data_IF_900842893474
#
_entry.id   IF_900842893474
#
_cell.length_a   1.000
_cell.length_b   1.000
_cell.length_c   1.000
_cell.angle_alpha   90.00
_cell.angle_beta   90.00
_cell.angle_gamma   90.00
#
_symmetry.space_group_name_H-M   'P 1'
#
loop_
_entity.id
_entity.type
_entity.pdbx_description
1 polymer ?
#
# COMPACT_ATOMS: atom_id res chain seq x y z
N UNK A 1 13.14 4.23 -7.04
CA UNK A 1 12.82 4.89 -6.52
C UNK A 1 12.15 6.00 -6.29
N UNK A 2 12.07 7.25 -6.91
CA UNK A 2 11.20 8.33 -7.40
C UNK A 2 9.95 8.02 -7.68
N UNK A 3 10.23 7.21 -9.12
CA UNK A 3 9.07 6.43 -9.57
C UNK A 3 7.77 5.42 -8.70
N UNK A 4 8.61 4.69 -7.78
CA UNK A 4 8.55 3.77 -6.91
C UNK A 4 7.00 5.00 -5.79
N UNK A 5 8.02 5.71 -5.52
CA UNK A 5 6.87 6.75 -4.53
C UNK A 5 5.82 7.34 -5.31
N UNK A 6 6.02 7.57 -6.49
CA UNK A 6 5.13 8.30 -7.37
C UNK A 6 3.35 7.57 -7.84
N UNK A 7 3.80 5.77 -7.83
CA UNK A 7 2.52 4.83 -7.83
C UNK A 7 1.48 4.85 -6.88
N UNK A 8 1.94 5.49 -5.53
CA UNK A 8 1.14 5.71 -4.70
C UNK A 8 0.22 6.95 -4.53
N UNK A 9 0.65 8.02 -5.32
CA UNK A 9 -0.16 9.03 -5.65
C UNK A 9 -1.27 9.08 -6.28
N UNK A 10 -1.86 7.81 -6.64
CA UNK A 10 -3.23 8.13 -7.76
C UNK A 10 -3.10 7.59 -9.27
N UNK A 11 -4.36 6.73 -9.60
CA UNK A 11 -4.08 5.97 -10.84
C UNK A 11 -5.37 6.74 -11.57
N UNK A 12 -5.92 6.17 -12.80
CA UNK A 12 -6.86 6.68 -13.75
C UNK A 12 -8.30 6.24 -13.18
N UNK A 13 -8.15 5.20 -12.59
CA UNK A 13 -9.24 4.70 -12.03
C UNK A 13 -9.60 5.20 -10.50
N UNK A 14 -8.24 4.84 -9.78
CA UNK A 14 -8.74 5.68 -8.71
C UNK A 14 -7.87 7.01 -8.08
N UNK A 15 -7.97 7.99 -8.43
CA UNK A 15 -7.32 9.57 -8.98
C UNK A 15 -6.93 9.87 -7.54
N UNK A 16 -7.70 9.56 -6.37
CA UNK A 16 -7.43 10.58 -5.24
C UNK A 16 -6.18 9.81 -4.82
N UNK A 17 -5.71 10.60 -4.43
CA UNK A 17 -3.76 10.26 -3.80
C UNK A 17 -3.99 9.04 -2.70
N UNK A 18 -4.21 9.97 -1.72
CA UNK A 18 -4.90 8.94 -0.15
C UNK A 18 -5.41 7.63 -0.32
N UNK A 19 -6.20 7.04 -1.63
CA UNK A 19 -7.12 6.53 -1.73
C UNK A 19 -6.85 4.51 -1.18
N UNK A 20 -5.88 4.09 -2.00
CA UNK A 20 -4.97 3.05 -1.66
C UNK A 20 -4.71 2.99 -0.19
N UNK A 21 -4.08 3.99 0.61
CA UNK A 21 -3.63 4.05 1.68
C UNK A 21 -5.02 4.18 2.82
N UNK A 22 -5.86 4.82 2.27
CA UNK A 22 -7.00 5.01 3.01
C UNK A 22 -8.03 3.72 2.89
N UNK A 23 -8.23 2.91 2.15
CA UNK A 23 -8.64 1.52 1.83
C UNK A 23 -8.15 0.35 2.46
N UNK A 24 -6.38 0.54 2.48
CA UNK A 24 -5.79 -0.32 3.54
C UNK A 24 -6.09 -0.17 5.04
N UNK A 25 -5.47 0.85 5.32
CA UNK A 25 -5.54 1.70 6.63
C UNK A 25 -7.19 1.02 7.08
N UNK A 26 -8.80 1.18 6.66
CA UNK A 26 -10.08 0.64 6.84
C UNK A 26 -10.61 -0.80 7.09
N UNK A 27 -10.00 -1.30 6.06
CA UNK A 27 -9.38 -3.02 6.29
C UNK A 27 -8.78 -3.25 7.11
N UNK A 28 -7.57 -3.17 8.00
CA UNK A 28 -6.59 -2.98 8.96
C UNK A 28 -5.45 -3.86 8.14
N UNK A 29 -4.88 -2.99 6.59
CA UNK A 29 -3.80 -3.13 6.17
C UNK A 29 -3.08 -1.98 5.98
N UNK A 30 -1.84 -2.54 5.71
CA UNK A 30 -0.87 -1.56 4.98
C UNK A 30 0.14 -1.77 4.12
N UNK A 31 0.37 -1.14 3.44
CA UNK A 31 1.49 -1.19 2.22
C UNK A 31 2.70 -0.66 2.50
N UNK A 32 3.70 -1.02 1.65
CA UNK A 32 5.31 -0.56 1.64
C UNK A 32 5.98 -0.72 0.45
N UNK A 33 6.82 -0.22 0.12
CA UNK A 33 7.48 -0.68 -0.94
C UNK A 33 9.32 -0.05 -0.92
N UNK A 34 10.15 -0.71 -1.61
CA UNK A 34 11.66 -0.47 -1.97
C UNK A 34 12.22 -1.17 -3.33
N UNK A 35 12.76 0.23 -3.30
CA UNK A 35 13.71 0.09 -4.71
C UNK A 35 15.15 -0.46 -4.22
N UNK A 36 16.35 -1.37 -4.80
CA UNK A 36 17.22 -1.88 -4.65
C UNK A 36 17.93 -1.83 -6.35
N UNK A 37 19.31 -2.16 -6.39
CA UNK A 37 20.15 -1.54 -7.47
C UNK A 37 19.37 -2.67 -8.79
N UNK A 38 18.59 -3.36 -8.69
CA UNK A 38 18.43 -4.33 -10.04
C UNK A 38 16.66 -4.70 -9.48
N UNK A 39 16.00 -4.32 -8.77
CA UNK A 39 14.54 -4.41 -7.98
C UNK A 39 13.81 -3.58 -7.70
N UNK A 40 12.49 -3.39 -7.96
CA UNK A 40 11.53 -2.59 -7.42
C UNK A 40 9.97 -3.53 -6.63
N UNK A 41 10.20 -3.68 -5.24
CA UNK A 41 9.30 -4.35 -4.75
C UNK A 41 8.46 -3.72 -4.45
N UNK A 42 7.03 -3.81 -4.44
CA UNK A 42 5.79 -3.47 -3.84
C UNK A 42 4.87 -4.46 -3.29
N UNK A 43 4.70 -4.10 -1.66
CA UNK A 43 4.00 -5.14 -0.99
C UNK A 43 2.91 -4.65 -0.32
N UNK A 44 1.48 -5.49 -0.10
CA UNK A 44 0.54 -4.83 0.94
C UNK A 44 0.00 -6.20 1.95
N UNK A 45 -0.34 -5.75 2.89
CA UNK A 45 -1.44 -6.95 3.87
C UNK A 45 -2.91 -6.19 3.98
N UNK A 46 -3.46 -7.18 4.37
CA UNK A 46 -4.99 -6.58 4.25
C UNK A 46 -5.73 -7.64 5.34
N UNK A 47 -6.68 -7.17 6.02
CA UNK A 47 -7.08 -8.31 7.15
C UNK A 47 -8.33 -9.57 6.26
N UNK A 48 -7.95 -10.71 6.54
CA UNK A 48 -8.55 -11.80 5.69
C UNK A 48 -10.61 -11.98 6.01
N UNK A 49 -10.74 -11.26 7.06
CA UNK A 49 -12.04 -10.97 7.87
C UNK A 49 -12.74 -9.94 6.72
N UNK A 50 -14.12 -10.34 6.19
CA UNK A 50 -14.62 -9.30 5.63
C UNK A 50 -15.20 -8.60 7.33
N UNK A 51 -15.15 -7.52 7.48
CA UNK A 51 -16.53 -6.57 8.70
C UNK A 51 -17.74 -6.62 8.05
N UNK A 52 -18.81 -7.53 8.22
CA UNK A 52 -19.90 -7.14 8.62
C UNK A 52 -20.30 -6.06 9.21
N UNK A 53 -21.05 -5.35 8.87
CA UNK A 53 -21.50 -3.96 8.79
C UNK A 53 -22.82 -4.38 10.49
N UNK A 54 -22.83 -5.62 11.27
CA UNK A 54 -23.57 -5.42 12.01
C UNK A 54 -23.34 -5.74 13.55
N UNK A 55 -22.28 -6.05 13.96
CA UNK A 55 -21.19 -6.51 15.23
C UNK A 55 -21.16 -5.06 15.74
N UNK A 56 -22.10 -4.39 16.90
CA UNK A 56 -21.78 -3.30 17.32
C UNK A 56 -21.18 -3.92 19.41
N UNK A 57 -20.69 -5.12 19.00
CA UNK A 57 -20.11 -5.88 20.54
C UNK A 57 -18.53 -6.09 20.21
N UNK A 58 -18.23 -5.55 21.12
CA UNK A 58 -16.39 -5.57 21.71
C UNK A 58 -16.72 -7.06 21.90
N UNK A 59 -16.14 -7.72 21.02
CA UNK A 59 -15.67 -9.82 21.56
C UNK A 59 -14.10 -9.04 21.22
N UNK A 60 -13.46 -9.65 22.36
CA UNK A 60 -12.34 -9.92 22.24
C UNK A 60 -11.81 -11.45 22.52
N UNK A 61 -12.21 -11.82 21.03
CA UNK A 61 -12.08 -13.35 21.00
C UNK A 61 -10.46 -13.32 19.89
N UNK A 62 -9.47 -14.34 20.16
CA UNK A 62 -8.58 -14.58 19.58
C UNK A 62 -8.57 -15.15 18.11
N UNK A 63 -9.45 -15.10 17.06
CA UNK A 63 -9.68 -15.32 15.96
C UNK A 63 -8.55 -15.90 15.19
N UNK A 64 -8.59 -17.37 14.89
CA UNK A 64 -7.79 -17.95 14.15
C UNK A 64 -8.09 -17.64 12.85
N UNK A 65 -6.52 -17.18 12.53
CA UNK A 65 -6.62 -16.69 11.18
C UNK A 65 -6.62 -17.41 10.35
N UNK A 66 -8.21 -18.09 9.85
CA UNK A 66 -8.35 -18.89 8.80
C UNK A 66 -8.27 -18.10 7.58
N UNK A 67 -7.80 -18.96 6.20
CA UNK A 67 -7.41 -18.30 4.89
C UNK A 67 -7.91 -17.28 4.78
N UNK A 68 -7.42 -16.37 3.62
CA UNK A 68 -8.07 -14.93 2.86
C UNK A 68 -9.42 -15.48 2.19
N UNK A 69 -9.32 -16.87 1.55
CA UNK A 69 -10.45 -17.76 1.34
C UNK A 69 -11.60 -18.36 1.85
N UNK A 70 -12.77 -18.05 1.76
CA UNK A 70 -13.70 -18.55 2.54
C UNK A 70 -13.98 -20.02 2.15
N UNK A 71 -14.77 -21.23 3.14
CA UNK A 71 -15.17 -22.40 2.81
C UNK A 71 -15.65 -22.68 1.25
N UNK A 72 -16.02 -21.40 1.06
CA UNK A 72 -16.80 -21.53 -0.33
C UNK A 72 -16.15 -21.54 -1.81
N UNK A 73 -14.58 -20.93 -1.34
CA UNK A 73 -14.00 -20.65 -2.39
C UNK A 73 -13.67 -19.13 -2.58
N UNK A 74 -14.31 -18.23 -2.03
CA UNK A 74 -14.65 -16.77 -2.14
C UNK A 74 -13.65 -16.02 -1.16
N UNK A 75 -12.83 -14.99 -2.46
CA UNK A 75 -11.99 -14.47 -1.67
C UNK A 75 -12.33 -12.99 -1.03
N UNK A 76 -12.23 -12.79 0.40
CA UNK A 76 -12.74 -11.60 1.18
C UNK A 76 -12.80 -10.52 0.28
N UNK A 77 -13.77 -9.63 0.41
CA UNK A 77 -13.69 -7.97 -0.17
C UNK A 77 -12.82 -7.28 -0.46
N UNK A 78 -12.39 -7.28 0.70
CA UNK A 78 -10.95 -6.43 1.64
C UNK A 78 -10.14 -7.08 0.93
N UNK A 79 -9.59 -8.20 0.28
CA UNK A 79 -8.20 -8.42 -0.78
C UNK A 79 -8.73 -8.70 -2.19
N UNK A 80 -9.82 -8.12 -2.52
CA UNK A 80 -10.05 -8.11 -3.74
C UNK A 80 -9.91 -6.34 -4.14
N UNK A 81 -10.67 -5.91 -2.97
CA UNK A 81 -10.77 -4.20 -3.25
C UNK A 81 -9.52 -3.66 -2.94
N UNK A 82 -8.30 -4.34 -2.43
CA UNK A 82 -7.08 -4.00 -2.11
C UNK A 82 -6.04 -4.17 -3.46
N UNK A 83 -6.51 -5.16 -3.90
CA UNK A 83 -5.46 -6.09 -5.27
C UNK A 83 -6.03 -5.88 -5.90
N UNK A 84 -7.42 -5.01 -6.83
CA UNK A 84 -7.39 -4.27 -7.63
C UNK A 84 -7.23 -2.90 -8.16
N UNK A 85 -6.84 -2.06 -6.61
CA UNK A 85 -6.37 -0.59 -6.40
C UNK A 85 -4.93 -1.04 -6.43
N UNK A 86 -4.14 -2.17 -6.58
CA UNK A 86 -3.00 -2.31 -6.40
C UNK A 86 -2.23 -2.24 -7.58
N UNK A 87 -3.01 -3.30 -8.37
CA UNK A 87 -2.92 -3.28 -9.64
C UNK A 87 -3.02 -2.35 -10.95
N UNK A 88 -4.01 -1.00 -10.15
CA UNK A 88 -3.69 -0.06 -11.30
C UNK A 88 -2.29 0.78 -11.54
N UNK A 89 -1.96 0.80 -10.24
CA UNK A 89 -0.12 0.75 -10.24
C UNK A 89 0.56 0.94 -11.66
N UNK A 90 0.19 -0.59 -11.77
CA UNK A 90 1.16 -0.92 -12.98
C UNK A 90 0.58 -0.74 -14.51
N UNK A 91 -1.10 0.11 -14.45
CA UNK A 91 -1.65 0.01 -15.29
C UNK A 91 -2.15 1.22 -15.76
N UNK A 92 -1.78 2.12 -15.34
CA UNK A 92 -2.35 3.44 -15.37
C UNK A 92 -2.50 4.57 -13.93
N UNK A 93 -0.79 4.29 -13.83
CA UNK A 93 -0.55 6.05 -13.06
C UNK A 93 -0.66 7.49 -13.49
N UNK A 94 -0.89 8.29 -12.12
CA UNK A 94 -1.66 9.46 -13.28
C UNK A 94 -0.27 9.95 -13.07
N UNK A 95 0.91 10.05 -12.63
CA UNK A 95 1.87 11.24 -12.75
C UNK A 95 1.87 12.69 -12.82
N UNK A 96 0.90 13.14 -11.64
CA UNK A 96 0.46 14.31 -11.50
C UNK A 96 1.48 15.31 -11.18
N UNK A 97 2.06 16.09 -12.41
CA UNK A 97 2.66 17.10 -12.18
C UNK A 97 2.43 18.31 -10.96
N UNK A 98 1.35 18.42 -10.07
CA UNK A 98 1.44 18.88 -9.01
C UNK A 98 2.19 18.60 -7.54
N UNK A 99 1.95 16.73 -7.89
CA UNK A 99 2.67 15.94 -7.01
C UNK A 99 4.24 15.58 -7.00
N UNK A 100 4.25 15.77 -8.54
CA UNK A 100 6.15 15.71 -8.61
C UNK A 100 7.01 16.23 -7.56
N UNK A 101 6.69 18.00 -7.65
CA UNK A 101 7.59 18.65 -7.07
C UNK A 101 7.72 18.30 -5.65
N UNK A 102 6.47 17.84 -4.72
CA UNK A 102 6.37 17.24 -3.53
C UNK A 102 7.03 16.08 -3.37
N UNK A 103 7.26 14.98 -4.51
CA UNK A 103 7.87 13.81 -3.95
C UNK A 103 9.32 13.83 -4.23
N UNK A 104 9.81 14.88 -5.10
CA UNK A 104 11.06 14.99 -5.35
C UNK A 104 11.84 15.53 -4.00
N UNK A 105 11.18 16.30 -3.19
CA UNK A 105 11.41 16.48 -1.83
C UNK A 105 11.74 15.64 -0.31
N UNK A 106 10.16 14.94 -0.81
CA UNK A 106 10.38 13.68 0.03
C UNK A 106 11.63 12.68 -0.59
N UNK A 107 11.86 12.17 -1.74
CA UNK A 107 13.03 11.71 -1.64
C UNK A 107 14.30 12.06 -2.04
N UNK A 108 14.51 13.55 -1.90
CA UNK A 108 16.00 14.55 -1.35
C UNK A 108 16.35 14.30 0.06
N UNK A 109 14.64 14.15 1.35
CA UNK A 109 14.97 14.08 2.74
C UNK A 109 15.13 13.03 2.88
N UNK A 110 15.06 11.63 2.35
CA UNK A 110 15.88 10.19 2.48
C UNK A 110 16.57 9.81 2.26
N UNK A 111 17.18 10.74 0.67
CA UNK A 111 18.92 10.73 0.63
C UNK A 111 19.18 11.61 1.44
N UNK A 112 19.25 12.52 2.54
CA UNK A 112 19.84 13.28 3.15
C UNK A 112 19.71 12.93 4.68
N UNK A 113 18.74 11.42 5.20
CA UNK A 113 18.61 11.35 5.97
C UNK A 113 19.43 9.79 6.34
N UNK A 114 19.79 9.46 5.27
CA UNK A 114 20.78 7.87 4.58
C UNK A 114 21.85 8.46 4.63
N UNK A 115 22.50 9.94 4.57
CA UNK A 115 23.92 10.19 4.91
C UNK A 115 24.29 10.02 5.91
N UNK A 116 23.76 9.90 7.22
CA UNK A 116 24.57 9.39 8.57
C UNK A 116 24.59 8.25 8.65
N UNK A 117 24.22 7.37 8.14
CA UNK A 117 24.21 6.06 8.46
C UNK A 117 25.67 5.47 7.73
N UNK A 118 26.22 4.71 8.43
CA UNK A 118 28.12 3.61 8.04
C UNK A 118 27.09 3.17 6.90
N UNK A 119 26.10 2.39 6.83
CA UNK A 119 25.67 1.33 5.83
C UNK A 119 25.75 1.76 4.84
N UNK A 120 25.09 2.89 4.69
CA UNK A 120 24.77 3.76 3.24
C UNK A 120 26.37 4.11 2.78
N UNK A 121 27.25 4.77 3.32
CA UNK A 121 28.85 5.24 3.01
C UNK A 121 29.55 3.93 2.60
N UNK A 122 29.34 2.73 2.51
CA UNK A 122 30.08 1.44 1.97
C UNK A 122 29.64 0.96 1.34
N UNK A 123 28.99 1.33 0.37
CA UNK A 123 28.64 0.94 -1.31
C UNK A 123 28.46 2.23 -2.26
#
# INVERSE_FOLDING_TARGET
>A
HFHEHMLFLGTEKYPKEEEYEDFLGRNGGASNAYTDMEDTNYYFNVSPLDHSDDDDEETSEEVEIESSVDNDGKVSSALSGALDRFAQFFISPLFDEAMLERELRAVNSEYLNGRTADNWRNY
#
